data_IF_081663428473
#
_entry.id   IF_081663428473
#
_cell.length_a   1.000
_cell.length_b   1.000
_cell.length_c   1.000
_cell.angle_alpha   90.00
_cell.angle_beta   90.00
_cell.angle_gamma   90.00
#
_symmetry.space_group_name_H-M   'P 1'
#
loop_
_entity.id
_entity.type
_entity.pdbx_description
1 polymer ?
#
# COMPACT_ATOMS: atom_id res chain seq x y z
N UNK A 1 -0.36 10.92 -1.38
CA UNK A 1 0.58 9.99 -0.76
C UNK A 1 1.77 9.82 -0.49
N UNK A 2 1.86 9.70 0.53
CA UNK A 2 3.71 8.77 0.68
C UNK A 2 4.10 7.70 1.54
N UNK A 3 4.64 7.32 0.28
CA UNK A 3 5.46 5.62 0.32
C UNK A 3 6.88 6.02 1.73
N UNK A 4 6.56 4.43 2.95
CA UNK A 4 7.53 4.79 3.84
C UNK A 4 7.90 2.82 3.29
N UNK A 5 9.28 2.91 2.81
CA UNK A 5 9.95 1.83 2.94
C UNK A 5 10.71 0.86 4.00
N UNK A 6 10.77 0.14 4.56
CA UNK A 6 12.03 -0.22 5.31
C UNK A 6 12.20 -1.77 5.17
N UNK A 7 13.19 -2.42 5.25
CA UNK A 7 13.72 -3.61 4.98
C UNK A 7 12.51 -4.88 5.73
N UNK A 8 12.51 -4.73 7.04
CA UNK A 8 10.63 -5.52 8.14
C UNK A 8 9.46 -5.02 7.50
N UNK A 9 9.33 -5.69 6.59
CA UNK A 9 7.32 -5.66 6.43
C UNK A 9 6.58 -4.79 7.12
N UNK A 10 6.53 -5.31 8.76
CA UNK A 10 5.88 -4.78 9.56
C UNK A 10 6.41 -2.92 9.97
N UNK A 11 7.56 -2.60 9.22
CA UNK A 11 7.39 -1.15 9.15
C UNK A 11 7.35 -0.20 8.30
N UNK A 12 6.46 -0.90 7.31
CA UNK A 12 6.22 -0.42 5.94
C UNK A 12 5.02 0.13 6.39
N UNK A 13 4.45 1.25 5.70
CA UNK A 13 3.69 1.89 5.32
C UNK A 13 3.19 2.92 4.65
N UNK A 14 1.99 3.39 3.98
CA UNK A 14 1.62 4.44 3.18
C UNK A 14 0.97 5.39 4.15
N UNK A 15 1.33 6.77 4.14
CA UNK A 15 0.37 7.94 4.29
C UNK A 15 -0.81 8.12 2.93
N UNK A 16 -1.76 8.02 3.45
CA UNK A 16 -2.71 8.23 2.49
C UNK A 16 -3.93 9.17 3.37
N UNK A 17 -3.67 10.29 2.80
CA UNK A 17 -4.77 11.20 3.44
C UNK A 17 -4.63 11.48 5.04
N UNK A 18 -3.37 11.19 4.98
CA UNK A 18 -2.97 11.10 6.58
C UNK A 18 -2.94 10.24 7.41
N UNK A 19 -3.66 9.33 6.99
CA UNK A 19 -4.03 8.29 7.23
C UNK A 19 -2.75 7.67 7.08
N UNK A 20 -1.95 6.32 7.81
CA UNK A 20 -1.50 5.43 7.84
C UNK A 20 -2.25 3.94 7.40
N UNK A 21 -1.52 3.43 6.47
CA UNK A 21 -1.99 2.17 5.78
C UNK A 21 -0.85 1.21 5.66
N UNK A 22 -1.34 0.09 6.06
CA UNK A 22 -0.28 -0.89 6.10
C UNK A 22 -0.77 -2.07 5.00
N UNK A 23 0.30 -2.91 5.07
CA UNK A 23 -0.20 -3.96 3.85
C UNK A 23 -1.38 -5.12 4.22
N UNK A 24 -2.32 -5.39 3.75
CA UNK A 24 -3.39 -5.74 4.49
C UNK A 24 -4.58 -5.08 4.49
N UNK A 25 -4.58 -3.89 4.92
CA UNK A 25 -5.38 -3.13 4.79
C UNK A 25 -6.50 -3.16 3.86
N UNK A 26 -7.50 -2.72 3.09
CA UNK A 26 -8.57 -2.36 2.88
C UNK A 26 -9.23 -0.59 2.97
N UNK A 27 -8.58 0.04 1.56
CA UNK A 27 -9.26 1.53 1.31
C UNK A 27 -10.27 2.10 0.64
N UNK A 28 -10.94 2.56 1.58
CA UNK A 28 -12.80 2.73 0.88
C UNK A 28 -13.16 1.53 0.18
N UNK A 29 -13.08 0.25 1.36
CA UNK A 29 -13.97 -0.63 0.88
C UNK A 29 -13.86 -1.78 0.03
N UNK A 30 -12.33 -1.59 -1.03
CA UNK A 30 -12.52 -1.86 -2.40
C UNK A 30 -11.34 -1.77 -2.70
N UNK A 31 -10.61 -1.43 -2.33
CA UNK A 31 -9.05 -1.44 -3.22
C UNK A 31 -8.51 -1.87 -1.52
N UNK A 32 -7.47 -2.90 -1.99
CA UNK A 32 -6.78 -3.80 -0.66
C UNK A 32 -5.28 -3.30 -0.96
N UNK A 33 -4.39 -2.38 0.14
CA UNK A 33 -2.91 -2.58 -0.28
C UNK A 33 -2.44 -3.96 0.03
N UNK A 34 -2.26 -4.75 -0.92
CA UNK A 34 -1.14 -6.22 -1.09
C UNK A 34 0.06 -5.97 -0.58
N UNK A 35 1.11 -4.80 -1.17
CA UNK A 35 2.44 -5.17 -0.80
C UNK A 35 2.87 -4.45 -1.07
N UNK A 36 3.90 -3.29 -0.31
CA UNK A 36 4.86 -2.12 -0.03
C UNK A 36 6.19 -2.90 -0.33
N UNK A 37 6.37 -2.37 -1.74
CA UNK A 37 8.13 -2.41 -2.07
C UNK A 37 8.54 -1.04 -2.60
N UNK A 38 9.79 -1.42 -2.47
CA UNK A 38 11.12 -0.42 -2.63
C UNK A 38 10.47 0.83 -3.93
N UNK A 39 10.20 0.39 -4.64
CA UNK A 39 9.40 0.73 -5.97
C UNK A 39 8.02 1.56 -6.26
N UNK A 40 7.44 0.96 -5.31
CA UNK A 40 5.84 1.80 -5.10
C UNK A 40 5.38 0.45 -4.24
N UNK A 41 3.84 0.18 -4.43
CA UNK A 41 2.82 -0.29 -3.39
C UNK A 41 1.74 -1.08 -4.85
N UNK A 42 1.83 -2.34 -4.48
CA UNK A 42 0.90 -3.17 -4.94
C UNK A 42 -0.29 -3.15 -4.73
N UNK A 43 -1.28 -2.98 -5.31
CA UNK A 43 -2.82 -3.19 -5.01
C UNK A 43 -3.87 -3.89 -5.92
N UNK A 44 -4.51 -4.33 -4.52
CA UNK A 44 -5.50 -5.17 -5.37
C UNK A 44 -7.21 -4.48 -5.57
N UNK A 45 -7.92 -4.37 -6.63
CA UNK A 45 -9.22 -3.68 -6.84
C UNK A 45 -9.49 -4.63 -7.77
N UNK A 46 -10.45 -5.29 -6.99
CA UNK A 46 -11.83 -6.30 -8.09
C UNK A 46 -11.08 -7.74 -8.07
N UNK A 47 -10.62 -7.48 -9.26
CA UNK A 47 -10.12 -8.54 -10.11
C UNK A 47 -8.34 -8.28 -10.69
N UNK A 48 -7.76 -6.78 -10.54
CA UNK A 48 -7.05 -5.96 -10.98
C UNK A 48 -5.94 -5.64 -10.09
N UNK A 49 -4.42 -6.08 -9.84
CA UNK A 49 -3.74 -6.22 -9.43
C UNK A 49 -2.38 -5.02 -9.82
N UNK A 50 -1.99 -4.40 -9.40
CA UNK A 50 -1.66 -3.01 -10.39
C UNK A 50 -0.36 -2.16 -9.17
N UNK A 51 0.87 -1.91 -9.46
CA UNK A 51 1.97 -1.23 -8.58
C UNK A 51 1.56 0.34 -9.00
N UNK A 52 1.44 0.82 -8.16
CA UNK A 52 1.57 2.06 -8.16
C UNK A 52 2.72 2.72 -7.55
N UNK A 53 3.51 3.73 -8.44
CA UNK A 53 4.34 3.94 -8.27
C UNK A 53 5.03 4.86 -7.39
N UNK A 54 5.55 5.27 -6.09
CA UNK A 54 6.28 5.65 -5.23
C UNK A 54 6.67 7.29 -5.79
#
# INVERSE_FOLDING_TARGET
TVLVYADKPEDRFLLVSGQRVVEGDTLDGNIMLEEIRREGAVFIYRSYRFLMKG
#
